data_IF_915166627694
#
_entry.id   IF_915166627694
#
_cell.length_a   1.000
_cell.length_b   1.000
_cell.length_c   1.000
_cell.angle_alpha   90.00
_cell.angle_beta   90.00
_cell.angle_gamma   90.00
#
_symmetry.space_group_name_H-M   'P 1'
#
loop_
_entity.id
_entity.type
_entity.pdbx_description
1 polymer ?
#
# COMPACT_ATOMS: atom_id res chain seq x y z
N UNK A 1 -10.43 18.05 -17.62
CA UNK A 1 -10.22 16.83 -16.89
C UNK A 1 -10.54 17.69 -15.35
N UNK A 2 -12.02 16.93 -14.35
CA UNK A 2 -11.87 17.72 -13.30
C UNK A 2 -10.92 17.64 -12.19
N UNK A 3 -10.64 18.82 -11.37
CA UNK A 3 -9.88 18.97 -10.79
C UNK A 3 -9.18 17.75 -10.03
N UNK A 4 -10.65 17.39 -9.26
CA UNK A 4 -10.58 16.01 -8.33
C UNK A 4 -9.57 14.71 -9.16
N UNK A 5 -9.87 14.53 -10.02
CA UNK A 5 -9.23 13.79 -10.86
C UNK A 5 -8.01 13.60 -10.98
N UNK A 6 -7.60 15.16 -11.51
CA UNK A 6 -6.16 15.28 -11.34
C UNK A 6 -5.51 15.35 -9.88
N UNK A 7 -5.85 15.58 -9.23
CA UNK A 7 -5.38 15.06 -8.27
C UNK A 7 -5.32 13.71 -7.77
N UNK A 8 -6.33 13.00 -7.89
CA UNK A 8 -6.00 11.17 -7.69
C UNK A 8 -4.87 10.99 -8.68
N UNK A 9 -4.89 11.37 -9.94
CA UNK A 9 -3.67 11.16 -10.49
C UNK A 9 -2.37 11.60 -10.15
N UNK A 10 -2.27 12.46 -9.67
CA UNK A 10 -1.01 13.02 -9.20
C UNK A 10 -0.45 12.29 -7.60
N UNK A 11 -1.23 12.53 -7.03
CA UNK A 11 -0.68 12.13 -5.57
C UNK A 11 -1.11 10.56 -5.15
N UNK A 12 -1.59 9.43 -6.02
CA UNK A 12 -1.61 8.08 -5.91
C UNK A 12 -0.80 7.16 -5.90
N UNK A 13 0.41 7.59 -6.07
CA UNK A 13 1.42 7.47 -5.26
C UNK A 13 2.15 7.90 -4.40
N UNK A 14 2.20 9.74 -4.22
CA UNK A 14 2.58 10.48 -3.47
C UNK A 14 4.28 10.55 -3.72
N UNK A 15 5.14 10.71 -2.78
CA UNK A 15 6.09 10.78 -3.11
C UNK A 15 7.20 9.11 -3.00
N UNK A 16 6.54 8.13 -3.30
CA UNK A 16 7.12 7.00 -3.16
C UNK A 16 8.03 6.68 -4.02
N UNK A 17 8.83 5.27 -3.75
CA UNK A 17 10.24 4.66 -4.41
C UNK A 17 9.15 3.80 -5.25
N UNK A 18 10.16 3.90 -6.88
CA UNK A 18 9.78 2.12 -7.45
C UNK A 18 11.17 1.46 -7.30
N UNK A 19 10.39 0.86 -6.08
CA UNK A 19 11.95 -0.51 -5.48
C UNK A 19 12.24 -1.09 -6.46
N UNK A 20 11.51 -1.33 -6.95
CA UNK A 20 11.82 -3.03 -8.31
C UNK A 20 13.18 -1.82 -9.19
N UNK A 21 12.96 -1.14 -10.15
CA UNK A 21 13.48 -0.39 -10.28
C UNK A 21 14.73 0.09 -9.93
N UNK A 22 14.87 0.58 -8.52
CA UNK A 22 15.83 0.43 -7.70
C UNK A 22 16.95 -0.81 -7.17
N UNK A 23 16.41 -1.60 -7.04
CA UNK A 23 16.53 -2.60 -6.47
C UNK A 23 17.88 -3.51 -7.75
N UNK A 24 16.95 -3.67 -8.70
CA UNK A 24 17.43 -3.65 -9.90
C UNK A 24 18.92 -2.95 -10.44
N UNK A 25 18.52 -1.73 -10.66
CA UNK A 25 20.00 -0.63 -10.93
C UNK A 25 21.10 -1.24 -9.62
N UNK A 26 20.83 -1.04 -8.38
CA UNK A 26 21.51 -1.33 -7.11
C UNK A 26 22.62 -2.38 -7.21
N UNK A 27 21.67 -3.55 -7.51
CA UNK A 27 22.10 -5.13 -7.90
C UNK A 27 23.23 -5.06 -9.29
N UNK A 28 23.09 -4.17 -10.14
CA UNK A 28 23.89 -4.01 -11.71
C UNK A 28 25.01 -2.96 -11.59
N UNK A 29 24.94 -2.24 -10.71
CA UNK A 29 25.73 -1.18 -10.12
C UNK A 29 26.27 -1.29 -8.17
N UNK A 30 26.81 -2.36 -8.21
CA UNK A 30 27.60 -2.43 -6.85
C UNK A 30 28.23 -1.24 -6.42
N UNK A 31 28.95 -0.75 -7.53
CA UNK A 31 30.05 0.23 -6.96
C UNK A 31 30.10 1.94 -7.32
N UNK A 32 28.16 2.06 -7.28
CA UNK A 32 28.10 3.23 -7.93
C UNK A 32 26.97 3.88 -6.53
N UNK A 33 27.23 4.74 -5.93
CA UNK A 33 26.31 5.60 -5.33
C UNK A 33 24.63 5.72 -6.24
N UNK A 34 24.11 5.30 -5.57
CA UNK A 34 22.61 5.28 -5.95
C UNK A 34 21.69 7.00 -5.69
N UNK A 35 21.54 7.11 -6.83
CA UNK A 35 20.42 8.09 -6.41
C UNK A 35 19.20 8.45 -6.55
N UNK A 36 18.67 7.66 -4.96
CA UNK A 36 16.99 7.50 -5.07
C UNK A 36 16.10 8.18 -5.22
N UNK A 37 16.49 10.05 -5.60
CA UNK A 37 15.11 10.88 -6.42
C UNK A 37 14.98 10.15 -7.91
N UNK A 38 16.17 9.67 -8.33
CA UNK A 38 15.42 9.15 -10.19
C UNK A 38 14.63 7.62 -10.04
N UNK A 39 14.18 7.02 -8.77
CA UNK A 39 13.34 6.22 -8.52
C UNK A 39 12.13 6.87 -7.61
N UNK A 40 11.81 7.59 -7.72
CA UNK A 40 11.11 8.17 -6.57
C UNK A 40 10.28 8.83 -7.45
N UNK A 41 8.63 8.85 -7.07
CA UNK A 41 7.73 10.00 -7.71
C UNK A 41 7.52 11.34 -7.32
N UNK A 42 7.49 12.23 -8.02
CA UNK A 42 7.62 13.55 -7.83
C UNK A 42 6.41 14.20 -6.83
N UNK A 43 5.23 12.77 -6.60
CA UNK A 43 4.89 13.84 -5.65
C UNK A 43 3.45 15.22 -6.31
N UNK A 44 2.62 15.72 -5.94
CA UNK A 44 2.68 15.57 -4.50
C UNK A 44 2.35 14.26 -3.29
N UNK A 45 2.34 14.60 -2.16
CA UNK A 45 2.04 13.24 -1.17
C UNK A 45 0.51 13.74 -0.85
N UNK A 46 -0.57 12.43 -0.96
CA UNK A 46 -2.50 12.89 -0.76
C UNK A 46 -2.43 14.30 0.30
N UNK A 47 -3.51 15.02 -0.09
CA UNK A 47 -3.95 16.43 0.54
C UNK A 47 -5.42 15.89 0.55
N UNK A 48 -5.94 14.74 0.80
CA UNK A 48 -7.24 14.58 1.12
C UNK A 48 -7.50 12.76 1.33
N UNK A 49 -8.57 12.38 1.97
CA UNK A 49 -9.03 11.05 3.17
C UNK A 49 -8.85 10.40 1.77
N UNK A 50 -9.78 10.75 0.67
CA UNK A 50 -9.96 9.86 -0.81
C UNK A 50 -9.02 9.53 -1.57
N UNK A 51 -7.94 10.66 -2.00
CA UNK A 51 -6.59 10.80 -2.26
C UNK A 51 -5.58 9.76 -1.38
N UNK A 52 -5.58 9.77 -0.08
CA UNK A 52 -5.01 8.76 0.50
C UNK A 52 -5.39 7.10 0.63
N UNK A 53 -6.92 6.96 0.95
CA UNK A 53 -7.07 5.97 0.50
C UNK A 53 -6.74 5.29 -0.62
N UNK A 54 -6.95 6.09 -1.88
CA UNK A 54 -6.65 5.88 -3.30
C UNK A 54 -5.28 5.22 -3.39
N UNK A 55 -3.99 6.20 -2.88
CA UNK A 55 -2.76 5.25 -2.85
C UNK A 55 -2.59 4.38 -2.31
N UNK A 56 -3.21 4.15 -0.60
CA UNK A 56 -3.13 2.90 -0.19
C UNK A 56 -3.61 1.42 -0.97
N UNK A 57 -5.25 1.42 -1.46
CA UNK A 57 -5.48 0.45 -2.28
C UNK A 57 -4.82 0.52 -3.52
N UNK A 58 -4.20 1.52 -4.26
CA UNK A 58 -3.49 1.33 -5.30
C UNK A 58 -2.21 0.09 -5.17
N UNK A 59 -1.36 0.89 -4.17
CA UNK A 59 -0.14 0.48 -3.50
C UNK A 59 -0.49 -1.61 -3.13
N UNK A 60 -1.73 -1.81 -2.47
CA UNK A 60 -2.02 -3.10 -1.83
C UNK A 60 -2.23 -4.04 -2.77
N UNK A 61 -3.10 -3.37 -3.96
CA UNK A 61 -3.62 -4.00 -5.18
C UNK A 61 -2.25 -4.61 -5.87
N UNK A 62 -1.47 -3.34 -6.71
CA UNK A 62 -0.43 -3.65 -6.95
C UNK A 62 1.01 -5.14 -6.60
N UNK A 63 0.41 -4.77 -5.32
CA UNK A 63 1.74 -5.59 -4.77
C UNK A 63 0.65 -6.91 -4.24
N UNK A 64 -0.81 -7.14 -4.67
CA UNK A 64 -0.79 -8.77 -4.14
C UNK A 64 -1.07 -9.69 -4.97
N UNK A 65 -0.83 -9.09 -6.52
CA UNK A 65 -0.49 -9.17 -7.73
C UNK A 65 0.54 -10.35 -7.99
N UNK A 66 1.33 -9.85 -7.12
CA UNK A 66 2.89 -10.79 -6.76
C UNK A 66 2.19 -11.92 -5.99
N UNK A 67 1.83 -12.20 -5.49
CA UNK A 67 1.25 -12.79 -4.04
C UNK A 67 1.14 -14.70 -4.87
N UNK A 68 2.67 -15.63 -4.76
CA UNK A 68 2.36 -16.52 -4.87
C UNK A 68 1.36 -17.37 -4.63
N UNK A 69 1.22 -17.66 -3.44
CA UNK A 69 0.04 -17.97 -2.72
C UNK A 69 -0.53 -17.48 -1.46
N UNK A 70 -1.67 -16.83 -1.93
CA UNK A 70 -2.34 -16.27 -0.84
C UNK A 70 -2.67 -17.10 0.23
N UNK A 71 -2.30 -16.35 1.56
CA UNK A 71 -3.14 -17.04 2.82
C UNK A 71 -3.39 -15.60 3.51
N UNK A 72 -4.42 -16.18 4.76
CA UNK A 72 -4.97 -14.79 5.47
C UNK A 72 -3.80 -14.38 6.00
N UNK A 73 -2.43 -15.20 6.40
CA UNK A 73 -1.12 -14.89 7.08
C UNK A 73 0.02 -13.84 6.83
N UNK A 74 -0.60 -14.39 4.80
CA UNK A 74 0.40 -13.65 3.84
C UNK A 74 -0.59 -11.78 3.21
N UNK A 75 -1.36 -12.56 3.02
CA UNK A 75 -2.33 -10.78 3.29
C UNK A 75 -2.06 -10.13 3.88
N UNK A 76 -2.69 -10.38 5.15
CA UNK A 76 -2.71 -9.69 6.59
C UNK A 76 -1.38 -8.87 6.68
N UNK A 77 -0.21 -9.76 6.85
CA UNK A 77 1.16 -9.35 6.66
C UNK A 77 1.69 -8.16 5.43
N UNK A 78 1.22 -8.37 4.18
CA UNK A 78 1.21 -7.68 2.92
C UNK A 78 0.59 -6.10 3.29
N UNK A 79 -0.63 -6.26 3.65
CA UNK A 79 -1.01 -4.90 3.78
C UNK A 79 -0.88 -4.50 4.62
N UNK A 80 -0.32 -4.85 6.41
CA UNK A 80 -0.22 -4.20 7.07
C UNK A 80 1.73 -3.47 6.94
N UNK A 81 2.17 -4.17 6.25
CA UNK A 81 3.67 -3.94 5.80
C UNK A 81 3.93 -2.37 5.25
N UNK A 82 2.58 -2.63 4.13
CA UNK A 82 2.21 -1.50 2.80
C UNK A 82 1.78 -0.31 3.39
N UNK A 83 1.01 -0.12 4.31
CA UNK A 83 0.18 0.63 5.19
C UNK A 83 1.44 1.42 6.37
N UNK A 84 2.28 0.51 6.99
CA UNK A 84 3.23 0.71 7.58
C UNK A 84 4.33 1.32 7.40
N UNK A 85 4.88 1.27 5.85
CA UNK A 85 5.90 1.79 5.33
C UNK A 85 4.99 3.22 4.77
N UNK A 86 4.31 3.19 4.31
CA UNK A 86 3.64 4.62 4.02
C UNK A 86 3.56 5.29 5.22
N UNK A 87 3.37 5.37 6.34
CA UNK A 87 2.85 5.89 7.31
C UNK A 87 4.62 6.51 7.90
N UNK A 88 5.74 5.34 8.10
CA UNK A 88 6.70 5.76 7.99
C UNK A 88 7.77 6.88 7.34
N UNK A 89 7.23 6.91 5.97
CA UNK A 89 7.51 7.79 5.09
C UNK A 89 6.86 8.96 5.05
N UNK A 90 6.10 9.45 6.13
CA UNK A 90 5.05 10.81 6.11
C UNK A 90 4.24 10.67 4.75
N UNK A 91 3.67 10.04 4.26
CA UNK A 91 2.52 10.02 3.03
C UNK A 91 1.18 10.00 3.58
N UNK A 92 1.12 10.34 4.56
CA UNK A 92 -0.15 10.58 4.80
C UNK A 92 -0.43 12.11 5.53
N UNK A 93 1.30 13.11 5.95
CA UNK A 93 1.15 14.19 6.38
C UNK A 93 0.13 15.65 6.46
N UNK A 94 -0.64 14.83 4.57
CA UNK A 94 -1.30 16.38 4.36
C UNK A 94 -2.85 15.99 4.25
N UNK A 95 -3.30 14.86 4.66
CA UNK A 95 -4.80 14.15 3.72
C UNK A 95 -5.86 14.28 5.12
N UNK A 96 -5.36 15.09 6.02
CA UNK A 96 -6.29 14.56 7.17
C UNK A 96 -6.60 14.00 7.85
N UNK A 97 -6.61 12.53 7.25
CA UNK A 97 -6.23 10.86 7.37
C UNK A 97 -6.49 10.84 8.54
N UNK A 98 -6.93 9.93 9.51
CA UNK A 98 -7.15 9.61 10.79
C UNK A 98 -6.36 8.04 10.99
N UNK A 99 -5.38 7.79 12.11
CA UNK A 99 -5.39 6.08 12.45
C UNK A 99 -6.36 5.78 12.31
N UNK A 100 -7.72 5.69 12.76
CA UNK A 100 -8.79 5.04 12.45
C UNK A 100 -9.11 4.59 11.32
N UNK A 101 -9.10 5.80 10.66
CA UNK A 101 -9.85 5.88 9.05
C UNK A 101 -8.84 4.97 8.21
N UNK A 102 -7.15 4.65 7.98
CA UNK A 102 -6.40 4.13 8.11
C UNK A 102 -6.43 2.56 8.61
N UNK A 103 -6.40 2.21 9.97
CA UNK A 103 -6.81 1.10 10.28
C UNK A 103 -8.23 0.16 9.48
N UNK A 104 -9.00 1.18 9.57
CA UNK A 104 -10.42 0.55 9.12
C UNK A 104 -10.36 0.27 7.26
N UNK A 105 -9.79 1.28 6.80
CA UNK A 105 -9.32 0.57 5.21
C UNK A 105 -8.84 -0.47 5.31
N UNK A 106 -7.52 -0.52 5.97
CA UNK A 106 -6.84 -1.46 6.03
C UNK A 106 -7.46 -3.01 6.09
N UNK A 107 -8.32 -3.00 7.20
CA UNK A 107 -9.48 -4.37 7.78
C UNK A 107 -10.19 -4.29 6.01
N UNK A 108 -10.72 -3.11 5.35
CA UNK A 108 -11.48 -3.74 4.22
C UNK A 108 -10.68 -4.10 2.99
N UNK A 109 -9.16 -3.50 2.97
CA UNK A 109 -8.63 -4.47 1.90
C UNK A 109 -8.05 -5.73 1.84
N UNK A 110 -7.48 -6.18 3.40
CA UNK A 110 -7.66 -7.43 3.44
C UNK A 110 -9.01 -8.56 3.37
N UNK A 111 -9.92 -7.91 4.04
CA UNK A 111 -10.63 -8.89 3.74
C UNK A 111 -11.73 -8.99 2.05
N UNK A 112 -11.50 -7.44 1.21
CA UNK A 112 -11.01 -8.03 0.16
C UNK A 112 -10.41 -9.20 -0.45
N UNK A 113 -8.85 -8.65 -0.49
CA UNK A 113 -8.08 -9.72 -0.82
C UNK A 113 -8.73 -10.57 -0.70
N UNK A 114 -8.91 -11.12 0.53
CA UNK A 114 -9.02 -12.65 1.22
C UNK A 114 -10.49 -12.89 0.11
N UNK A 115 -11.12 -12.29 -0.18
CA UNK A 115 -12.40 -12.45 -0.90
C UNK A 115 -11.91 -12.97 -2.60
N UNK A 116 -10.75 -11.87 -2.92
CA UNK A 116 -10.84 -12.07 -4.54
C UNK A 116 -9.99 -13.56 -4.57
N UNK A 117 -8.55 -14.23 -3.49
CA UNK A 117 -8.19 -14.98 -3.54
C UNK A 117 -8.81 -16.28 -3.18
N UNK A 118 -10.15 -16.01 -2.25
CA UNK A 118 -10.84 -17.27 -2.17
C UNK A 118 -10.35 -17.84 -1.06
N UNK A 119 -9.54 -17.34 -0.30
CA UNK A 119 -8.73 -17.72 0.70
C UNK A 119 -10.15 -18.20 2.19
N UNK A 120 -10.05 -19.61 2.40
CA UNK A 120 -11.19 -20.04 3.21
C UNK A 120 -10.74 -19.16 4.48
N UNK A 121 -11.77 -18.83 4.97
CA UNK A 121 -11.73 -18.46 6.75
C UNK A 121 -12.19 -19.88 7.46
N UNK A 122 -10.89 -20.31 8.13
CA UNK A 122 -11.24 -21.42 8.85
C UNK A 122 -11.94 -21.04 9.96
N UNK A 123 -12.76 -21.02 10.17
CA UNK A 123 -13.81 -20.37 10.95
C UNK A 123 -13.20 -21.84 12.16
N UNK A 124 -12.54 -21.10 13.31
CA UNK A 124 -12.14 -21.76 14.77
C UNK A 124 -13.73 -21.79 15.38
N UNK A 125 -14.21 -23.22 14.92
CA UNK A 125 -15.34 -23.27 16.28
C UNK A 125 -15.39 -23.55 17.33
N UNK A 126 -14.07 -23.43 17.66
CA UNK A 126 -13.98 -24.02 19.34
C UNK A 126 -13.66 -22.68 20.33
N UNK A 127 -13.34 -21.44 19.78
CA UNK A 127 -13.78 -20.28 20.49
C UNK A 127 -15.06 -19.76 20.62
N UNK A 128 -15.80 -20.87 20.35
CA UNK A 128 -17.23 -19.68 21.19
C UNK A 128 -17.80 -20.81 22.11
N UNK A 129 -16.87 -21.10 23.31
CA UNK A 129 -17.00 -21.17 24.39
C UNK A 129 -16.33 -20.65 25.47
N UNK A 130 -16.31 -19.40 26.35
CA UNK A 130 -16.40 -19.07 27.37
C UNK A 130 -16.81 -17.83 27.76
#
# INVERSE_FOLDING_TARGET
MPDVILDFIRTHHGTTRVDYFYNVFVKNNPDKLVDESLFTYPGPIPFSKETAVLMMADSVEAASRALKEPSEESINNLVDKIIEHKLMRGQFNNSNITLKDITESAVIFKAMLKSIYHVRVDYDLSKKTM
#
